data_IF_105711867713
#
_entry.id   IF_105711867713
#
_cell.length_a   1.000
_cell.length_b   1.000
_cell.length_c   1.000
_cell.angle_alpha   90.00
_cell.angle_beta   90.00
_cell.angle_gamma   90.00
#
_symmetry.space_group_name_H-M   'P 1'
#
loop_
_entity.id
_entity.type
_entity.pdbx_description
1 polymer ?
#
# COMPACT_ATOMS: atom_id res chain seq x y z
N UNK A 1 19.91 -32.01 57.72
CA UNK A 1 20.20 -31.10 56.67
C UNK A 1 20.43 -32.35 55.43
N UNK A 2 20.61 -33.64 55.45
CA UNK A 2 20.89 -34.59 54.79
C UNK A 2 19.63 -34.79 53.77
N UNK A 3 18.34 -35.19 54.83
CA UNK A 3 16.83 -35.68 54.22
C UNK A 3 16.87 -34.87 53.40
N UNK A 4 16.53 -33.12 53.59
CA UNK A 4 16.01 -31.95 53.06
C UNK A 4 17.01 -32.21 51.79
N UNK A 5 18.52 -32.23 51.61
CA UNK A 5 19.33 -31.85 50.76
C UNK A 5 18.88 -33.41 49.13
N UNK A 6 18.24 -34.71 50.25
CA UNK A 6 17.89 -35.72 49.34
C UNK A 6 16.58 -35.86 48.67
N UNK A 7 15.81 -34.94 49.18
CA UNK A 7 14.37 -34.87 49.02
C UNK A 7 14.66 -33.63 47.76
N UNK A 8 15.38 -32.53 48.30
CA UNK A 8 15.61 -31.68 46.80
C UNK A 8 16.34 -31.95 45.67
N UNK A 9 16.86 -33.00 45.76
CA UNK A 9 18.01 -33.57 44.64
C UNK A 9 16.71 -34.40 43.99
N UNK A 10 16.04 -35.51 44.80
CA UNK A 10 14.91 -36.34 43.92
C UNK A 10 14.05 -35.55 43.23
N UNK A 11 13.74 -34.33 43.81
CA UNK A 11 12.51 -33.51 43.16
C UNK A 11 12.87 -32.88 41.97
N UNK A 12 14.51 -32.39 41.74
CA UNK A 12 15.46 -31.63 40.83
C UNK A 12 15.77 -33.08 39.41
N UNK A 13 15.58 -33.99 40.08
CA UNK A 13 16.20 -35.32 39.50
C UNK A 13 14.79 -35.91 38.80
N UNK A 14 13.63 -35.36 39.00
CA UNK A 14 12.15 -35.65 38.78
C UNK A 14 11.87 -34.55 38.03
N UNK A 15 11.71 -33.28 37.57
CA UNK A 15 11.74 -32.36 36.80
C UNK A 15 11.87 -32.59 35.69
N UNK A 16 10.68 -32.62 34.60
CA UNK A 16 10.57 -33.58 33.39
C UNK A 16 11.77 -32.63 32.34
N UNK A 17 12.68 -32.96 32.03
CA UNK A 17 13.58 -32.05 31.11
C UNK A 17 12.74 -31.70 29.94
N UNK A 18 11.79 -31.62 29.66
CA UNK A 18 10.71 -31.06 28.62
C UNK A 18 9.89 -29.62 28.61
N UNK A 19 10.71 -29.22 30.07
CA UNK A 19 9.57 -27.60 30.33
C UNK A 19 10.40 -26.88 29.54
N UNK A 20 11.53 -26.74 29.15
CA UNK A 20 12.21 -25.78 28.26
C UNK A 20 12.47 -25.59 26.61
N UNK A 21 11.74 -27.15 26.20
CA UNK A 21 11.90 -27.40 24.67
C UNK A 21 10.27 -27.67 24.25
N UNK A 22 9.84 -27.91 25.00
CA UNK A 22 7.98 -27.98 24.68
C UNK A 22 7.68 -26.32 24.94
N UNK A 23 7.90 -25.29 25.58
CA UNK A 23 7.65 -23.78 25.44
C UNK A 23 8.09 -23.55 24.44
N UNK A 24 9.31 -23.78 23.89
CA UNK A 24 9.95 -22.62 22.69
C UNK A 24 9.00 -23.57 21.36
N UNK A 25 8.93 -25.23 21.09
CA UNK A 25 8.29 -25.69 19.93
C UNK A 25 6.74 -25.29 19.58
N UNK A 26 6.35 -25.02 21.20
CA UNK A 26 4.91 -24.48 21.24
C UNK A 26 4.58 -22.88 21.31
N UNK A 27 5.33 -22.20 21.18
CA UNK A 27 5.65 -20.69 20.71
C UNK A 27 5.81 -20.56 19.44
N UNK A 28 6.89 -21.60 18.60
CA UNK A 28 7.32 -21.85 17.67
C UNK A 28 6.05 -21.99 16.45
N UNK A 29 4.78 -22.72 17.08
CA UNK A 29 4.04 -23.32 16.33
C UNK A 29 2.61 -22.78 16.44
N UNK A 30 2.57 -21.57 17.22
CA UNK A 30 2.10 -20.71 17.63
C UNK A 30 2.00 -19.35 16.58
N UNK A 31 3.24 -19.26 16.63
CA UNK A 31 4.08 -18.21 15.49
C UNK A 31 3.62 -18.85 14.02
N UNK A 32 3.79 -19.79 13.86
CA UNK A 32 3.85 -20.26 12.51
C UNK A 32 2.22 -20.29 12.20
N UNK A 33 1.38 -20.97 13.10
CA UNK A 33 -0.03 -21.22 12.55
C UNK A 33 -0.79 -19.80 12.71
N UNK A 34 -0.24 -18.63 13.44
CA UNK A 34 -0.55 -17.03 13.58
C UNK A 34 -0.27 -16.82 12.21
N UNK A 35 1.10 -16.65 11.57
CA UNK A 35 1.88 -16.43 10.85
C UNK A 35 0.96 -16.46 8.65
N UNK A 36 0.14 -17.86 9.80
CA UNK A 36 0.11 -18.17 8.12
C UNK A 36 -1.25 -17.89 8.11
N UNK A 37 -2.29 -17.46 9.29
CA UNK A 37 -3.44 -17.10 9.49
C UNK A 37 -3.17 -15.36 8.76
N UNK A 38 -2.50 -14.53 9.58
CA UNK A 38 -1.97 -13.12 9.23
C UNK A 38 -2.03 -12.77 7.65
N UNK A 39 -1.18 -14.25 7.52
CA UNK A 39 -0.59 -13.86 5.86
C UNK A 39 -1.69 -14.11 4.93
N UNK A 40 -2.69 -15.21 5.47
CA UNK A 40 -3.98 -15.77 3.97
C UNK A 40 -4.42 -14.36 3.97
N UNK A 41 -4.90 -13.51 5.59
CA UNK A 41 -6.26 -12.43 5.72
C UNK A 41 -5.34 -11.12 4.40
N UNK A 42 -3.99 -10.99 4.92
CA UNK A 42 -3.61 -10.17 3.87
C UNK A 42 -3.32 -10.02 2.43
N UNK A 43 -3.19 -11.55 1.70
CA UNK A 43 -3.07 -11.60 0.74
C UNK A 43 -4.99 -11.19 0.09
N UNK A 44 -5.48 -11.73 0.67
CA UNK A 44 -7.22 -11.34 0.68
C UNK A 44 -7.14 -10.14 0.66
N UNK A 45 -6.98 -9.48 1.32
CA UNK A 45 -7.18 -8.02 1.62
C UNK A 45 -6.32 -7.05 0.19
N UNK A 46 -5.03 -7.91 -0.14
CA UNK A 46 -4.48 -7.28 -1.20
C UNK A 46 -5.23 -7.21 -2.18
N UNK A 47 -5.33 -8.29 -2.83
CA UNK A 47 -6.70 -8.88 -3.71
C UNK A 47 -7.65 -8.08 -4.11
N UNK A 48 -8.73 -7.85 -2.71
CA UNK A 48 -9.40 -7.11 -3.09
C UNK A 48 -9.36 -5.35 -2.87
N UNK A 49 -8.07 -4.69 -2.43
CA UNK A 49 -8.09 -3.51 -2.83
C UNK A 49 -7.30 -3.40 -4.02
N UNK A 50 -7.11 -4.27 -4.54
CA UNK A 50 -6.18 -4.34 -6.35
C UNK A 50 -7.33 -4.20 -6.81
N UNK A 51 -8.61 -5.23 -6.90
CA UNK A 51 -9.46 -5.18 -7.70
C UNK A 51 -10.39 -3.93 -7.08
N UNK A 52 -10.60 -3.55 -6.08
CA UNK A 52 -11.62 -2.10 -6.06
C UNK A 52 -10.81 -1.02 -6.86
N UNK A 53 -9.78 -1.05 -6.58
CA UNK A 53 -8.57 0.31 -6.96
C UNK A 53 -9.07 0.29 -9.14
N UNK A 54 -8.36 -1.18 -9.33
CA UNK A 54 -8.60 -1.32 -10.97
C UNK A 54 -10.26 -1.13 -11.48
N UNK A 55 -10.97 -1.16 -10.76
CA UNK A 55 -12.84 -1.41 -10.91
C UNK A 55 -13.23 0.35 -10.99
N UNK A 56 -12.41 0.80 -9.46
CA UNK A 56 -12.81 2.69 -9.23
C UNK A 56 -12.56 2.96 -10.38
N UNK A 57 -11.05 3.36 -10.65
CA UNK A 57 -10.50 3.96 -12.25
C UNK A 57 -11.46 3.57 -13.28
N UNK A 58 -11.32 2.33 -13.71
CA UNK A 58 -11.83 1.99 -14.60
C UNK A 58 -13.62 2.42 -15.05
N UNK A 59 -13.84 2.51 -14.07
CA UNK A 59 -15.67 3.20 -14.04
C UNK A 59 -15.38 4.66 -14.40
N UNK A 60 -14.03 5.21 -13.75
CA UNK A 60 -14.02 6.65 -13.97
C UNK A 60 -13.36 7.00 -14.92
N UNK A 61 -12.98 6.09 -15.64
CA UNK A 61 -12.69 6.20 -17.13
C UNK A 61 -13.46 6.09 -18.07
N UNK A 62 -14.26 5.08 -18.00
CA UNK A 62 -15.77 4.77 -18.77
C UNK A 62 -16.59 6.50 -18.67
N UNK A 63 -16.62 6.79 -17.45
CA UNK A 63 -17.46 7.97 -17.31
C UNK A 63 -17.14 9.39 -18.30
N UNK A 64 -15.45 9.38 -17.78
CA UNK A 64 -15.29 10.31 -18.80
C UNK A 64 -14.78 10.59 -20.13
N UNK A 65 -15.67 8.89 -20.49
CA UNK A 65 -14.85 8.58 -22.11
C UNK A 65 -13.97 8.71 -22.72
N UNK A 66 -12.79 8.26 -21.89
CA UNK A 66 -11.78 7.50 -22.74
C UNK A 66 -11.78 6.42 -23.39
N UNK A 67 -10.73 6.40 -24.17
CA UNK A 67 -10.61 5.81 -25.62
C UNK A 67 -10.32 4.30 -25.15
N UNK A 68 -9.57 4.03 -23.82
CA UNK A 68 -9.02 2.83 -23.58
C UNK A 68 -9.21 2.34 -21.87
N UNK A 69 -10.17 2.54 -21.08
CA UNK A 69 -10.81 2.87 -19.19
C UNK A 69 -9.93 1.29 -19.04
N UNK A 70 -9.68 0.10 -19.96
CA UNK A 70 -9.42 -0.92 -19.23
C UNK A 70 -8.05 -1.36 -18.92
N UNK A 71 -6.85 -0.27 -19.29
CA UNK A 71 -5.46 -0.31 -19.03
C UNK A 71 -5.49 0.20 -17.26
N UNK A 72 -7.05 0.59 -16.76
CA UNK A 72 -6.52 0.65 -15.65
C UNK A 72 -6.33 -0.87 -14.67
N UNK A 73 -6.41 -1.78 -14.85
CA UNK A 73 -6.53 -2.75 -14.71
C UNK A 73 -4.23 -2.91 -14.50
N UNK A 74 -3.60 -2.43 -15.57
CA UNK A 74 -2.07 -2.57 -15.46
C UNK A 74 -1.45 -1.75 -14.65
N UNK A 75 -0.47 -2.07 -13.39
CA UNK A 75 -0.18 -1.05 -12.46
C UNK A 75 0.50 0.01 -13.18
N UNK A 76 1.41 0.05 -13.65
CA UNK A 76 2.28 0.61 -15.00
C UNK A 76 1.08 1.61 -15.59
N UNK A 77 0.51 1.25 -16.59
CA UNK A 77 -0.18 2.12 -17.15
C UNK A 77 -1.70 2.83 -16.69
N UNK A 78 -2.04 2.57 -15.32
CA UNK A 78 -2.86 3.51 -14.05
C UNK A 78 -2.05 4.68 -14.11
N UNK A 79 -1.37 4.41 -14.05
CA UNK A 79 -0.44 6.01 -13.77
C UNK A 79 -0.69 7.12 -14.90
N UNK A 80 -0.18 6.28 -16.12
CA UNK A 80 -0.92 7.00 -17.46
C UNK A 80 -1.76 7.25 -17.51
N UNK A 81 -3.08 6.68 -17.20
CA UNK A 81 -4.42 7.16 -17.25
C UNK A 81 -4.59 7.97 -16.17
N UNK A 82 -4.22 7.90 -14.91
CA UNK A 82 -4.41 8.92 -14.13
C UNK A 82 -4.06 10.70 -14.20
N UNK A 83 -2.70 10.50 -14.98
CA UNK A 83 -2.33 11.38 -16.11
C UNK A 83 -3.22 12.08 -16.65
N UNK A 84 -3.80 11.27 -17.82
CA UNK A 84 -4.89 11.51 -19.31
C UNK A 84 -6.33 12.02 -18.55
N UNK A 85 -6.30 11.54 -17.58
CA UNK A 85 -7.72 11.39 -17.08
C UNK A 85 -7.35 13.00 -16.47
N UNK A 86 -6.61 13.42 -15.44
CA UNK A 86 -6.35 14.60 -15.00
C UNK A 86 -5.73 15.61 -15.88
N UNK A 87 -6.02 15.66 -17.16
CA UNK A 87 -5.26 16.45 -18.10
C UNK A 87 -3.88 17.03 -18.12
N UNK A 88 -2.74 16.03 -17.42
CA UNK A 88 -1.37 16.38 -17.22
C UNK A 88 -0.64 15.79 -18.39
N UNK A 89 0.48 16.22 -18.77
CA UNK A 89 1.10 15.96 -19.60
C UNK A 89 1.86 14.24 -19.28
N UNK A 90 1.87 12.81 -20.13
CA UNK A 90 1.60 11.71 -19.85
C UNK A 90 3.57 11.74 -19.82
N UNK A 91 4.17 12.52 -19.88
CA UNK A 91 5.70 12.63 -19.47
C UNK A 91 5.93 12.48 -18.20
N UNK A 92 5.31 12.99 -17.40
CA UNK A 92 4.89 13.04 -15.65
C UNK A 92 5.05 11.42 -15.36
N UNK A 93 5.20 10.79 -16.52
CA UNK A 93 5.38 8.86 -15.85
C UNK A 93 6.54 8.84 -16.10
N UNK A 94 7.56 9.45 -16.71
CA UNK A 94 8.85 9.34 -16.50
C UNK A 94 9.54 9.54 -15.03
N UNK A 95 8.81 10.58 -14.24
CA UNK A 95 8.97 11.13 -12.77
C UNK A 95 8.58 9.60 -11.72
N UNK A 96 7.72 9.16 -11.85
CA UNK A 96 7.45 7.23 -11.36
C UNK A 96 8.53 6.40 -12.34
N UNK A 97 8.88 6.25 -13.40
CA UNK A 97 10.01 5.46 -13.59
C UNK A 97 11.23 5.82 -13.00
N UNK A 98 11.61 7.17 -13.18
CA UNK A 98 13.09 7.68 -12.43
C UNK A 98 13.44 6.73 -10.93
N UNK A 99 12.31 7.54 -10.31
CA UNK A 99 11.92 7.29 -8.91
C UNK A 99 11.86 5.81 -8.58
N UNK A 100 11.13 4.94 -9.33
CA UNK A 100 11.54 3.14 -9.18
C UNK A 100 12.81 3.30 -9.56
N UNK A 101 13.38 2.84 -10.69
CA UNK A 101 14.99 2.71 -10.81
C UNK A 101 16.05 3.61 -10.14
N UNK A 102 15.90 4.45 -9.58
CA UNK A 102 16.63 5.39 -8.36
C UNK A 102 16.45 4.70 -7.10
N UNK A 103 15.12 4.16 -6.58
CA UNK A 103 15.29 3.33 -5.22
C UNK A 103 15.41 1.73 -5.24
N UNK A 104 15.69 1.18 -6.86
CA UNK A 104 16.27 0.09 -6.97
C UNK A 104 17.92 0.25 -6.63
N UNK A 105 18.77 1.42 -7.26
CA UNK A 105 20.00 1.49 -7.07
C UNK A 105 20.24 2.04 -5.52
N UNK A 106 19.17 2.31 -4.69
CA UNK A 106 19.62 2.96 -3.54
C UNK A 106 20.00 2.00 -2.34
N UNK A 107 18.81 0.92 -2.87
CA UNK A 107 19.61 -0.37 -1.82
C UNK A 107 20.90 -1.15 -2.13
N UNK A 108 22.21 -0.42 -3.06
CA UNK A 108 22.98 -1.60 -3.23
C UNK A 108 24.06 -0.68 -3.17
N UNK A 109 24.29 0.47 -2.72
CA UNK A 109 25.38 1.88 -2.57
C UNK A 109 25.41 2.42 -1.24
N UNK A 110 26.53 2.00 -0.28
CA UNK A 110 26.81 3.16 0.87
C UNK A 110 26.56 4.40 0.86
N UNK A 111 26.31 5.57 -0.51
CA UNK A 111 26.53 6.35 -1.25
C UNK A 111 25.10 6.95 -0.80
N UNK A 112 23.88 5.92 -0.38
CA UNK A 112 22.48 6.18 -0.53
C UNK A 112 21.89 6.88 0.10
N UNK A 113 22.89 7.71 1.22
CA UNK A 113 22.76 9.10 1.72
C UNK A 113 22.48 10.20 0.84
N UNK A 114 23.24 10.66 0.08
CA UNK A 114 23.01 11.78 -0.59
C UNK A 114 21.80 11.59 -1.58
N UNK A 115 21.92 10.36 -2.35
CA UNK A 115 20.72 9.86 -3.13
C UNK A 115 19.31 9.52 -2.44
N UNK A 116 19.33 9.65 -1.58
CA UNK A 116 17.84 9.27 -0.59
C UNK A 116 17.63 10.85 -0.46
N UNK A 117 18.20 11.92 -0.55
CA UNK A 117 17.68 13.23 -0.28
C UNK A 117 17.37 13.59 -1.57
N UNK A 118 18.08 13.39 -2.30
CA UNK A 118 17.45 13.81 -4.14
C UNK A 118 16.27 13.44 -3.95
N UNK A 119 15.55 11.91 -3.68
CA UNK A 119 14.79 11.38 -3.61
C UNK A 119 13.29 11.73 -3.41
N UNK A 120 13.84 12.66 -2.03
CA UNK A 120 12.77 13.20 -1.28
C UNK A 120 12.18 14.22 -2.38
N UNK A 121 12.96 15.38 -2.90
CA UNK A 121 12.38 15.98 -3.53
C UNK A 121 11.47 15.36 -4.87
N UNK A 122 11.88 14.00 -5.36
CA UNK A 122 11.27 13.69 -6.49
C UNK A 122 10.08 13.38 -6.05
N UNK A 123 9.85 12.51 -4.23
CA UNK A 123 8.78 12.02 -3.98
C UNK A 123 7.52 13.19 -3.48
N UNK A 124 7.82 14.46 -3.58
CA UNK A 124 7.33 15.95 -3.17
C UNK A 124 6.59 16.07 -4.35
N UNK A 125 7.38 16.27 -5.35
CA UNK A 125 7.10 16.15 -6.91
C UNK A 125 5.82 15.14 -7.22
N UNK A 126 6.15 13.86 -7.59
CA UNK A 126 5.12 12.79 -7.81
C UNK A 126 3.64 12.96 -6.48
N UNK A 127 3.95 13.52 -5.31
CA UNK A 127 2.85 14.17 -4.53
C UNK A 127 2.12 14.77 -5.00
N UNK A 128 2.68 16.20 -5.54
CA UNK A 128 1.90 17.36 -6.26
C UNK A 128 0.99 17.00 -7.21
N UNK A 129 1.79 15.84 -8.22
CA UNK A 129 1.60 15.39 -9.65
C UNK A 129 0.23 14.82 -9.46
N UNK A 130 0.27 14.12 -8.47
CA UNK A 130 -0.74 12.67 -7.94
C UNK A 130 -2.09 13.51 -7.86
N UNK A 131 -1.93 14.83 -6.85
CA UNK A 131 -2.83 15.59 -6.29
C UNK A 131 -3.43 16.69 -7.22
N UNK A 132 -3.02 17.29 -8.32
CA UNK A 132 -3.21 17.73 -9.28
C UNK A 132 -4.48 16.97 -10.04
N UNK A 133 -3.43 15.92 -10.34
CA UNK A 133 -4.26 14.95 -11.12
C UNK A 133 -5.84 14.80 -10.88
N UNK A 134 -5.82 14.50 -9.47
CA UNK A 134 -7.34 14.22 -8.65
C UNK A 134 -7.94 15.29 -8.73
N UNK A 135 -7.76 16.47 -8.35
CA UNK A 135 -8.15 17.73 -8.72
C UNK A 135 -8.95 17.88 -10.17
N UNK A 136 -8.24 17.80 -11.05
CA UNK A 136 -8.88 17.79 -12.79
C UNK A 136 -9.81 17.04 -12.65
N UNK A 137 -9.84 15.54 -12.39
CA UNK A 137 -10.63 14.54 -12.34
C UNK A 137 -11.86 15.07 -11.76
N UNK A 138 -11.53 14.97 -10.59
CA UNK A 138 -13.22 15.71 -9.78
C UNK A 138 -13.15 16.59 -10.22
N UNK A 139 -12.85 18.30 -10.69
CA UNK A 139 -13.59 19.10 -12.00
C UNK A 139 -14.12 18.25 -12.64
N UNK A 140 -13.25 17.93 -13.85
CA UNK A 140 -14.17 16.79 -15.20
C UNK A 140 -15.06 15.76 -14.48
N UNK A 141 -15.26 15.74 -13.83
CA UNK A 141 -16.74 14.65 -13.08
C UNK A 141 -17.57 15.73 -12.44
N UNK A 142 -17.57 16.56 -12.34
CA UNK A 142 -18.18 17.63 -11.95
C UNK A 142 -18.45 17.87 -10.19
N UNK A 143 -17.33 17.65 -9.65
CA UNK A 143 -17.18 18.01 -8.15
C UNK A 143 -16.01 19.43 -7.97
N UNK A 144 -16.22 19.85 -7.23
CA UNK A 144 -15.26 20.67 -6.58
C UNK A 144 -13.82 20.28 -6.71
N UNK A 145 -12.84 21.26 -7.05
CA UNK A 145 -11.60 20.56 -6.72
C UNK A 145 -10.80 20.31 -5.35
N UNK A 146 -11.54 20.87 -4.36
CA UNK A 146 -11.52 20.46 -3.26
C UNK A 146 -11.31 19.05 -2.50
N UNK A 147 -12.15 18.20 -3.47
CA UNK A 147 -12.23 16.78 -3.32
C UNK A 147 -11.12 16.19 -4.00
N UNK A 148 -10.56 16.78 -4.56
CA UNK A 148 -8.79 16.19 -5.08
C UNK A 148 -7.97 16.37 -4.13
N UNK A 149 -7.92 17.51 -3.46
CA UNK A 149 -6.81 17.64 -2.57
C UNK A 149 -6.78 16.67 -1.40
N UNK A 150 -8.23 15.87 -1.36
CA UNK A 150 -7.94 14.20 -0.99
C UNK A 150 -7.17 13.56 -1.06
N UNK A 151 -6.66 13.72 -2.38
CA UNK A 151 -5.40 12.69 -2.89
C UNK A 151 -3.94 13.07 -2.31
N UNK A 152 -3.80 14.01 -1.33
CA UNK A 152 -2.77 14.14 -0.58
C UNK A 152 -2.19 12.92 0.23
N UNK A 153 -3.71 12.35 0.89
CA UNK A 153 -3.15 10.57 1.77
C UNK A 153 -3.04 9.92 0.80
N UNK A 154 -2.56 8.80 0.77
CA UNK A 154 -2.80 7.82 0.07
C UNK A 154 -4.12 7.00 0.69
N UNK A 155 -4.48 6.68 1.82
CA UNK A 155 -5.52 6.12 2.19
C UNK A 155 -6.94 7.11 1.59
N UNK A 156 -6.89 7.92 1.59
CA UNK A 156 -8.12 9.41 1.40
C UNK A 156 -8.10 8.97 -0.20
N UNK A 157 -6.75 8.83 -0.93
CA UNK A 157 -7.30 8.73 -2.44
C UNK A 157 -7.74 7.62 -2.96
N UNK A 158 -8.14 6.21 -1.87
CA UNK A 158 -9.03 5.11 -2.54
C UNK A 158 -10.56 5.50 -2.10
N UNK A 159 -10.72 6.21 -1.14
CA UNK A 159 -12.26 6.89 -0.66
C UNK A 159 -12.48 7.75 -2.15
N UNK A 160 -11.93 9.02 -2.29
CA UNK A 160 -11.67 9.56 -3.37
C UNK A 160 -12.16 9.05 -4.69
N UNK A 161 -11.20 7.49 -5.57
CA UNK A 161 -11.68 7.05 -6.40
C UNK A 161 -12.90 6.72 -6.41
N UNK A 162 -13.32 5.59 -5.28
CA UNK A 162 -14.85 5.51 -4.60
C UNK A 162 -16.11 6.69 -4.83
N UNK A 163 -15.83 7.78 -4.51
CA UNK A 163 -16.55 8.52 -4.50
C UNK A 163 -16.47 9.14 -6.31
N UNK A 164 -15.36 9.30 -6.85
CA UNK A 164 -15.37 9.36 -8.42
C UNK A 164 -16.18 8.80 -9.08
N UNK A 165 -15.91 7.06 -8.46
CA UNK A 165 -16.41 6.41 -9.74
C UNK A 165 -17.68 6.00 -9.43
N UNK A 166 -18.50 6.03 -8.07
CA UNK A 166 -20.02 5.59 -7.92
C UNK A 166 -20.98 7.08 -7.43
N UNK A 167 -20.19 8.18 -6.86
CA UNK A 167 -20.60 9.09 -6.20
C UNK A 167 -22.13 9.99 -7.44
N UNK A 168 -22.97 9.96 -6.55
CA UNK A 168 -23.97 10.86 -7.23
C UNK A 168 -23.46 12.71 -7.48
N UNK A 169 -23.36 13.05 -8.41
CA UNK A 169 -23.20 14.28 -8.59
C UNK A 169 -23.47 14.88 -7.46
N UNK A 170 -22.79 15.55 -6.96
CA UNK A 170 -23.47 17.25 -6.49
C UNK A 170 -24.34 18.01 -6.80
N UNK A 171 -25.17 18.12 -6.25
CA UNK A 171 -27.03 18.88 -6.70
C UNK A 171 -26.35 19.97 -6.68
N UNK A 172 -26.10 20.86 -7.57
CA UNK A 172 -26.32 22.37 -7.70
C UNK A 172 -26.12 23.24 -6.47
N UNK A 173 -25.01 23.69 -5.95
CA UNK A 173 -25.24 24.48 -5.03
C UNK A 173 -24.44 25.84 -5.50
#
# INVERSE_FOLDING_TARGET
>A
MDTIQQILGEFDSNLPATTSTVDEEMLLGMFTTLGLLIGTLFLIILLTTYIYNSLTLYKTAQKLNVDKPWLAWIPIVKIYLILVLGDMSPYFILLYISSFIFGLFSVISDIGIIFNFLLLFVSIAIMAVNVISYMNISEKRGYDKLLGLLAIYPLTSYILMGILAWGKKGAEN
#
